data_IF_960212351443
#
_entry.id   IF_960212351443
#
_cell.length_a   1.000
_cell.length_b   1.000
_cell.length_c   1.000
_cell.angle_alpha   90.00
_cell.angle_beta   90.00
_cell.angle_gamma   90.00
#
_symmetry.space_group_name_H-M   'P 1'
#
loop_
_entity.id
_entity.type
_entity.pdbx_description
1 polymer ?
#
# COMPACT_ATOMS: atom_id res chain seq x y z
N UNK A 1 -3.03 -4.45 20.00
CA UNK A 1 -2.43 -3.68 18.48
C UNK A 1 -3.22 -3.35 18.02
N UNK A 2 -3.01 -2.03 17.06
CA UNK A 2 -3.82 -1.99 15.94
C UNK A 2 -2.58 -1.59 15.07
N UNK A 3 -3.55 -2.11 13.76
CA UNK A 3 -2.58 -2.55 12.60
C UNK A 3 -3.13 -1.36 11.24
N UNK A 4 -2.77 -0.04 11.09
CA UNK A 4 -3.27 1.04 10.22
C UNK A 4 -2.42 0.44 8.51
N UNK A 5 -3.54 0.39 7.76
CA UNK A 5 -3.56 0.35 6.64
C UNK A 5 -4.04 1.23 5.79
N UNK A 6 -3.69 1.05 4.34
CA UNK A 6 -4.67 2.08 2.91
C UNK A 6 -5.84 0.63 2.34
N UNK A 7 -6.15 1.27 2.14
CA UNK A 7 -7.33 0.84 1.19
C UNK A 7 -6.50 -0.35 0.33
N UNK A 8 -5.69 0.24 -0.67
CA UNK A 8 -5.00 -0.68 -1.65
C UNK A 8 -3.73 -1.93 -1.43
N UNK A 9 -3.77 -1.42 0.45
CA UNK A 9 -2.86 -2.82 1.11
C UNK A 9 -3.79 -3.65 1.67
N UNK A 10 -2.87 -4.90 1.08
CA UNK A 10 -3.64 -6.43 1.42
C UNK A 10 -3.15 -7.46 2.02
N UNK A 11 -3.53 -7.79 2.88
CA UNK A 11 -2.40 -8.74 3.42
C UNK A 11 -2.22 -9.71 3.33
N UNK A 12 -0.82 -10.63 2.98
CA UNK A 12 -1.44 -12.19 2.98
C UNK A 12 -1.28 -12.83 4.53
N UNK A 13 -3.15 -13.31 4.42
CA UNK A 13 -3.53 -13.21 5.49
C UNK A 13 -2.73 -14.74 6.29
N UNK A 14 -2.62 -15.49 5.36
CA UNK A 14 -1.75 -16.83 6.20
C UNK A 14 -0.23 -16.55 6.53
N UNK A 15 0.57 -15.40 5.92
CA UNK A 15 1.92 -15.51 6.38
C UNK A 15 1.74 -14.46 7.54
N UNK A 16 0.77 -13.33 7.27
CA UNK A 16 0.55 -12.54 8.41
C UNK A 16 0.05 -13.33 9.40
N UNK A 17 -0.43 -14.11 9.89
CA UNK A 17 -1.04 -14.92 10.93
C UNK A 17 -0.36 -16.01 11.66
N UNK A 18 0.71 -16.68 11.08
CA UNK A 18 2.03 -17.32 11.06
C UNK A 18 2.51 -16.37 11.68
N UNK A 19 3.42 -15.55 11.50
CA UNK A 19 4.39 -14.35 12.08
C UNK A 19 3.62 -13.87 13.37
N UNK A 20 2.25 -13.67 13.29
CA UNK A 20 1.68 -13.01 14.70
C UNK A 20 1.59 -13.97 15.75
N UNK A 21 1.64 -15.12 15.35
CA UNK A 21 1.62 -16.47 16.28
C UNK A 21 2.93 -16.67 16.50
N UNK A 22 4.11 -16.77 16.03
CA UNK A 22 5.58 -17.03 15.90
C UNK A 22 6.93 -15.92 16.66
N UNK A 23 6.01 -14.82 16.05
CA UNK A 23 6.95 -13.11 16.60
C UNK A 23 6.80 -12.50 17.90
N UNK A 24 7.97 -12.21 18.19
CA UNK A 24 8.11 -11.24 19.66
C UNK A 24 7.39 -9.90 19.45
N UNK A 25 6.66 -9.53 18.54
CA UNK A 25 5.93 -8.52 17.79
C UNK A 25 5.93 -7.64 19.10
N UNK A 26 5.55 -7.91 20.21
CA UNK A 26 5.06 -7.13 21.32
C UNK A 26 6.02 -6.24 21.68
N UNK A 27 7.67 -6.66 22.21
CA UNK A 27 8.16 -6.05 22.56
C UNK A 27 9.01 -4.54 22.01
N UNK A 28 7.95 -4.52 20.85
CA UNK A 28 8.04 -3.16 20.41
C UNK A 28 7.26 -2.36 20.01
N UNK A 29 6.89 -0.94 20.08
CA UNK A 29 5.93 -0.01 20.32
C UNK A 29 5.48 0.15 18.98
N UNK A 30 5.89 0.28 17.88
CA UNK A 30 5.47 0.58 16.43
C UNK A 30 6.45 -0.42 15.56
N UNK A 31 5.75 -1.20 14.68
CA UNK A 31 6.84 -1.78 13.45
C UNK A 31 5.92 -1.09 12.56
N UNK A 32 7.24 -0.71 11.09
CA UNK A 32 7.12 -0.75 9.97
C UNK A 32 6.84 -2.24 8.97
N UNK A 33 5.56 -3.08 8.09
CA UNK A 33 5.77 -4.12 7.60
C UNK A 33 5.81 -4.27 6.68
N UNK A 34 7.07 -5.00 6.24
CA UNK A 34 7.47 -5.31 4.51
C UNK A 34 6.40 -5.78 3.27
N UNK A 35 6.03 -4.49 2.51
CA UNK A 35 5.25 -5.06 1.85
C UNK A 35 5.51 -5.32 0.01
N UNK A 36 4.90 -6.06 -0.62
CA UNK A 36 5.20 -6.01 -2.07
C UNK A 36 4.70 -4.77 -2.52
N UNK A 37 5.54 -3.94 -3.53
CA UNK A 37 5.17 -3.18 -4.44
C UNK A 37 4.75 -3.55 -5.45
N UNK A 38 3.78 -3.25 -6.57
CA UNK A 38 2.62 -3.14 -7.72
C UNK A 38 2.77 -1.94 -8.48
N UNK A 39 3.08 -2.60 -10.23
CA UNK A 39 2.92 -1.13 -10.58
C UNK A 39 1.90 -1.38 -12.14
N UNK A 40 1.09 -0.53 -12.52
CA UNK A 40 0.08 -0.82 -13.52
C UNK A 40 -0.73 -1.85 -13.86
N UNK A 41 -0.34 -3.18 -13.68
CA UNK A 41 -0.87 -4.71 -13.35
C UNK A 41 -0.55 -5.15 -11.83
N UNK A 42 -0.73 -6.31 -11.16
CA UNK A 42 -0.81 -7.17 -10.13
C UNK A 42 0.27 -8.06 -10.56
N UNK A 43 0.47 -8.44 -11.79
CA UNK A 43 1.22 -8.83 -12.28
C UNK A 43 3.21 -8.56 -12.95
N UNK A 44 2.62 -6.95 -12.32
CA UNK A 44 4.03 -6.38 -11.95
C UNK A 44 4.26 -6.23 -10.92
N UNK A 45 5.53 -6.86 -9.97
CA UNK A 45 6.05 -6.64 -8.88
C UNK A 45 7.21 -5.66 -8.82
N UNK A 46 7.77 -5.06 -8.09
CA UNK A 46 8.69 -4.70 -7.71
C UNK A 46 10.16 -5.22 -7.20
N UNK A 47 10.93 -5.57 -7.49
CA UNK A 47 12.08 -6.26 -7.34
C UNK A 47 12.71 -6.10 -5.84
N UNK A 48 12.01 -4.66 -5.13
CA UNK A 48 12.31 -4.07 -4.02
C UNK A 48 11.18 -4.06 -3.19
N UNK A 49 11.21 -4.39 -2.04
CA UNK A 49 10.16 -4.11 -1.03
C UNK A 49 10.18 -2.78 -0.21
N UNK A 50 8.79 -2.60 -0.09
CA UNK A 50 8.67 -1.22 0.89
C UNK A 50 8.01 -1.31 2.30
N UNK A 51 7.89 -0.20 2.97
CA UNK A 51 7.45 -0.84 4.38
C UNK A 51 6.55 0.32 4.76
N UNK A 52 4.92 0.55 4.06
CA UNK A 52 4.06 1.27 4.35
C UNK A 52 2.93 1.24 5.79
N UNK A 53 2.91 -0.44 6.04
CA UNK A 53 2.30 -0.95 7.00
C UNK A 53 2.83 -0.81 8.05
N UNK A 54 1.86 -0.22 8.77
CA UNK A 54 1.86 0.17 10.53
C UNK A 54 1.42 -0.16 11.45
N UNK A 55 2.27 -1.18 12.02
CA UNK A 55 1.47 -1.59 13.35
C UNK A 55 2.35 -1.69 15.06
N UNK A 56 0.99 -0.87 15.36
CA UNK A 56 1.42 0.12 16.68
C UNK A 56 1.01 -0.51 17.63
N UNK A 57 1.46 -0.82 19.53
CA UNK A 57 0.90 -1.08 20.69
C UNK A 57 -0.34 0.02 20.86
N UNK A 58 -1.33 -0.66 21.53
CA UNK A 58 -2.93 0.57 21.48
C UNK A 58 -2.60 1.02 22.39
N UNK A 59 -1.82 0.64 23.65
CA UNK A 59 -1.31 1.68 24.96
C UNK A 59 -0.38 2.92 24.51
N UNK A 60 -0.20 3.02 23.49
CA UNK A 60 1.00 3.73 22.98
C UNK A 60 0.20 4.41 22.11
N UNK A 61 -0.70 4.57 21.48
CA UNK A 61 -1.66 5.15 20.78
C UNK A 61 -2.45 6.52 21.90
N UNK A 62 -1.91 8.15 21.61
CA UNK A 62 -3.21 8.74 22.21
C UNK A 62 -3.62 9.19 20.84
N UNK A 63 -4.71 10.30 21.48
CA UNK A 63 -5.58 10.69 20.08
C UNK A 63 -4.99 11.85 19.64
N UNK A 64 -3.86 12.73 20.22
CA UNK A 64 -3.07 13.41 19.43
C UNK A 64 -2.70 13.02 18.03
N UNK A 65 -1.82 11.68 18.28
CA UNK A 65 -1.05 10.70 17.90
C UNK A 65 -2.00 10.55 16.55
N UNK A 66 -3.14 9.78 16.67
CA UNK A 66 -4.13 9.50 15.44
C UNK A 66 -5.15 10.84 14.73
N UNK A 67 -4.62 11.92 15.26
CA UNK A 67 -4.62 13.10 14.76
C UNK A 67 -3.99 13.81 13.49
N UNK A 68 -3.29 13.52 13.72
CA UNK A 68 -2.02 13.30 12.40
C UNK A 68 -2.31 12.92 10.91
N UNK A 69 -2.99 12.90 10.53
CA UNK A 69 -3.76 12.44 9.06
C UNK A 69 -2.61 12.21 8.13
N UNK A 70 -1.56 13.16 7.88
CA UNK A 70 -1.11 13.20 6.65
C UNK A 70 -0.54 12.22 6.26
N UNK A 71 -0.25 11.31 6.84
CA UNK A 71 0.99 10.10 6.26
C UNK A 71 1.01 9.14 7.60
N UNK A 72 0.96 7.65 7.58
CA UNK A 72 1.01 6.48 8.36
C UNK A 72 2.53 6.81 9.03
N UNK A 73 3.21 6.74 7.96
CA UNK A 73 4.60 7.34 8.62
C UNK A 73 4.98 8.53 9.97
N UNK A 74 3.85 9.11 10.11
CA UNK A 74 3.62 10.17 11.04
C UNK A 74 3.25 9.55 12.47
N UNK A 75 2.64 8.70 12.44
CA UNK A 75 2.19 7.98 13.57
C UNK A 75 3.02 6.83 14.14
N UNK A 76 4.07 6.46 12.97
CA UNK A 76 5.03 5.60 13.12
C UNK A 76 6.26 6.38 13.73
N UNK A 77 6.59 7.67 13.35
CA UNK A 77 7.35 8.46 13.79
C UNK A 77 7.61 9.31 15.55
N UNK A 78 5.96 9.74 15.38
CA UNK A 78 5.50 10.04 16.82
C UNK A 78 5.23 9.25 17.99
N UNK A 79 5.28 7.77 17.65
CA UNK A 79 5.35 6.68 19.03
C UNK A 79 6.69 6.57 20.09
N UNK A 80 6.65 6.85 20.72
CA UNK A 80 8.04 6.89 21.63
C UNK A 80 8.20 4.93 21.85
N UNK A 81 9.56 5.00 22.15
CA UNK A 81 9.89 3.33 22.34
C UNK A 81 10.72 2.56 20.90
N UNK A 82 11.01 1.23 21.14
CA UNK A 82 11.28 0.91 20.52
C UNK A 82 10.58 0.69 19.06
N UNK A 83 11.42 0.41 18.13
CA UNK A 83 10.51 0.43 16.67
C UNK A 83 11.69 -0.38 15.64
N UNK A 84 10.95 -1.02 15.02
CA UNK A 84 11.78 -2.13 13.83
C UNK A 84 10.84 -1.59 12.45
N UNK A 85 11.79 -0.86 10.95
CA UNK A 85 11.28 -1.31 10.15
C UNK A 85 11.18 -2.41 9.09
N UNK A 86 10.87 -2.44 7.66
CA UNK A 86 11.06 -3.76 6.81
C UNK A 86 10.92 -4.62 7.50
N UNK A 87 10.05 -5.12 8.59
CA UNK A 87 9.67 -6.21 8.74
C UNK A 87 8.91 -6.93 8.06
N UNK A 88 9.61 -8.44 7.92
CA UNK A 88 9.32 -9.49 6.92
C UNK A 88 8.12 -10.61 7.92
N UNK A 89 7.93 -11.48 7.43
CA UNK A 89 7.17 -12.77 7.87
C UNK A 89 8.47 -13.76 8.29
N UNK A 90 8.10 -14.82 8.65
CA UNK A 90 8.93 -15.81 8.86
C UNK A 90 9.78 -16.48 8.22
N UNK A 91 9.09 -16.52 6.98
CA UNK A 91 10.33 -17.08 5.54
C UNK A 91 10.96 -16.17 5.06
N UNK A 92 11.24 -14.70 5.80
CA UNK A 92 12.05 -13.50 5.18
C UNK A 92 10.76 -12.99 4.13
N UNK A 93 9.78 -13.06 3.37
CA UNK A 93 9.31 -12.12 2.82
C UNK A 93 8.34 -11.16 3.01
N UNK A 94 8.16 -10.53 2.25
CA UNK A 94 6.94 -9.24 2.90
C UNK A 94 5.31 -9.75 2.67
N UNK A 95 4.65 -9.35 4.22
CA UNK A 95 3.17 -10.63 4.55
C UNK A 95 2.62 -8.77 3.96
N UNK A 96 2.58 -8.35 2.88
CA UNK A 96 1.47 -7.39 2.54
C UNK A 96 2.12 -7.13 0.93
N UNK A 97 0.49 -6.75 0.27
CA UNK A 97 0.59 -6.41 -0.83
C UNK A 97 0.31 -5.04 -1.07
N UNK A 98 1.18 -3.72 -2.03
CA UNK A 98 0.47 -2.56 -1.96
C UNK A 98 0.07 -2.62 -3.00
N UNK A 99 -1.18 -1.91 -3.62
CA UNK A 99 -1.77 -1.65 -5.37
C UNK A 99 -1.87 -0.50 -5.67
N UNK A 100 -1.10 0.52 -5.16
CA UNK A 100 -1.56 2.01 -4.78
C UNK A 100 -1.26 2.30 -6.59
N UNK A 101 -0.42 1.83 -7.27
CA UNK A 101 0.10 2.06 -8.49
C UNK A 101 -0.56 0.85 -9.25
N UNK A 102 -1.73 0.42 -9.06
CA UNK A 102 -2.35 -0.58 -9.73
C UNK A 102 -3.77 -0.68 -10.65
N UNK A 103 -3.48 0.59 -11.47
CA UNK A 103 -4.67 1.33 -11.94
C UNK A 103 -4.57 1.06 -13.87
N UNK A 104 -5.78 1.71 -14.21
CA UNK A 104 -5.79 1.72 -15.40
C UNK A 104 -5.18 3.42 -15.89
N UNK A 105 -4.89 3.84 -16.72
CA UNK A 105 -4.72 5.47 -17.32
C UNK A 105 -5.59 6.06 -16.71
N UNK A 106 -6.44 5.95 -16.77
CA UNK A 106 -7.62 6.67 -16.78
C UNK A 106 -7.64 7.15 -15.11
N UNK A 107 -7.72 5.82 -14.17
CA UNK A 107 -7.40 6.18 -12.75
C UNK A 107 -6.36 6.73 -12.11
N UNK A 108 -5.14 6.01 -12.97
CA UNK A 108 -3.72 7.07 -12.55
C UNK A 108 -3.38 8.39 -12.74
N UNK A 109 -4.08 8.69 -14.06
CA UNK A 109 -4.56 10.07 -14.16
C UNK A 109 -5.19 10.64 -13.38
N UNK A 110 -6.45 10.62 -12.73
CA UNK A 110 -7.27 10.91 -11.42
C UNK A 110 -6.28 10.81 -10.36
N UNK A 111 -5.66 9.59 -9.86
CA UNK A 111 -4.80 10.04 -8.47
C UNK A 111 -3.52 10.87 -8.47
N UNK A 112 -2.80 11.13 -9.59
CA UNK A 112 -2.17 12.23 -9.76
C UNK A 112 -2.24 13.73 -9.84
N UNK A 113 -3.58 13.67 -10.24
CA UNK A 113 -4.25 15.01 -10.02
C UNK A 113 -4.88 15.49 -8.36
N UNK A 114 -5.06 14.29 -7.44
CA UNK A 114 -5.25 14.37 -6.52
C UNK A 114 -4.38 14.17 -5.26
N UNK A 115 -3.56 14.01 -5.79
CA UNK A 115 -2.57 13.33 -4.74
C UNK A 115 -1.52 14.85 -4.38
N UNK A 116 -1.66 14.31 -3.08
CA UNK A 116 -0.44 15.60 -1.90
C UNK A 116 0.54 15.87 -2.83
N UNK A 117 1.44 15.01 -3.45
CA UNK A 117 2.57 15.22 -4.28
C UNK A 117 2.25 15.68 -5.73
N UNK A 118 0.94 16.44 -6.02
CA UNK A 118 0.71 16.66 -7.28
C UNK A 118 1.83 17.67 -8.16
N UNK A 119 2.27 18.90 -7.24
CA UNK A 119 3.08 19.44 -7.25
C UNK A 119 4.69 19.17 -7.76
N UNK A 120 5.06 18.50 -7.98
CA UNK A 120 6.42 17.97 -7.82
C UNK A 120 6.78 17.63 -8.65
N UNK A 121 5.82 17.05 -10.02
CA UNK A 121 6.72 16.88 -10.98
C UNK A 121 5.38 17.26 -12.49
N UNK A 122 5.90 17.05 -13.27
CA UNK A 122 4.78 16.90 -14.14
C UNK A 122 4.16 15.20 -14.57
N UNK A 123 3.30 15.16 -13.95
CA UNK A 123 2.86 13.73 -13.61
C UNK A 123 1.91 13.04 -14.54
N UNK A 124 1.02 14.37 -14.98
CA UNK A 124 0.22 13.95 -15.89
C UNK A 124 1.12 13.79 -17.33
N UNK A 125 1.85 14.53 -17.55
CA UNK A 125 2.87 13.86 -18.84
C UNK A 125 3.76 12.71 -18.23
N UNK A 126 4.17 12.59 -17.29
CA UNK A 126 4.78 11.12 -17.10
C UNK A 126 3.67 9.95 -17.45
N UNK A 127 2.72 9.82 -17.07
CA UNK A 127 1.13 8.99 -17.00
C UNK A 127 1.17 8.95 -18.64
N UNK A 128 0.68 9.46 -19.52
CA UNK A 128 0.90 9.85 -21.17
C UNK A 128 1.79 9.20 -21.77
N UNK A 129 3.02 9.71 -21.20
CA UNK A 129 4.20 8.52 -21.77
C UNK A 129 4.07 7.53 -21.33
N UNK A 130 3.93 7.34 -20.28
CA UNK A 130 3.87 5.80 -19.30
C UNK A 130 2.98 4.46 -20.46
N UNK A 131 1.55 5.06 -20.57
CA UNK A 131 0.84 4.02 -21.25
C UNK A 131 0.44 4.37 -22.75
N UNK A 132 1.96 5.37 -23.65
CA UNK A 132 1.92 5.22 -24.91
C UNK A 132 2.64 3.73 -25.22
N UNK A 133 3.23 3.43 -24.68
CA UNK A 133 3.76 2.28 -25.23
C UNK A 133 3.84 0.69 -24.01
N UNK A 134 4.14 -0.37 -24.27
CA UNK A 134 3.81 -1.42 -23.08
C UNK A 134 4.91 -0.93 -21.68
N UNK A 135 4.41 -1.52 -21.00
CA UNK A 135 5.46 -1.88 -19.31
C UNK A 135 6.74 -1.93 -19.64
N UNK A 136 7.85 -1.41 -19.96
CA UNK A 136 9.15 -1.61 -19.82
C UNK A 136 9.96 -2.33 -18.99
N UNK A 137 9.61 -2.37 -17.53
CA UNK A 137 9.86 -3.18 -16.41
C UNK A 137 10.54 -1.90 -15.67
N UNK A 138 10.08 -0.75 -15.90
CA UNK A 138 10.33 -0.28 -14.67
C UNK A 138 9.64 1.08 -14.41
N UNK A 139 9.22 1.66 -13.46
CA UNK A 139 7.80 2.57 -13.00
C UNK A 139 8.61 4.08 -13.23
N UNK A 140 7.97 5.17 -13.30
CA UNK A 140 8.21 6.57 -13.49
C UNK A 140 8.36 7.17 -12.12
N UNK A 141 7.31 6.39 -11.40
CA UNK A 141 7.14 7.38 -9.70
C UNK A 141 8.64 7.16 -9.28
N UNK A 142 8.99 5.95 -8.49
CA UNK A 142 10.22 6.07 -7.73
C UNK A 142 11.62 5.15 -8.81
N UNK A 143 11.30 4.50 -10.11
CA UNK A 143 12.29 4.50 -10.43
C UNK A 143 12.50 2.88 -10.26
N UNK A 144 11.86 2.31 -9.76
CA UNK A 144 12.00 0.81 -9.29
C UNK A 144 12.37 -0.37 -10.74
N UNK A 145 12.79 -1.41 -10.54
CA UNK A 145 12.75 -2.48 -11.62
C UNK A 145 11.63 -3.65 -11.47
N UNK A 146 10.95 -4.03 -12.19
CA UNK A 146 9.95 -4.78 -12.04
C UNK A 146 10.40 -5.77 -12.38
N UNK A 147 9.84 -7.29 -12.03
CA UNK A 147 9.32 -8.90 -12.71
C UNK A 147 8.16 -9.03 -12.88
N UNK A 148 7.09 -10.05 -13.59
CA UNK A 148 6.37 -10.87 -13.97
C UNK A 148 7.05 -11.52 -12.72
N UNK A 149 4.77 -11.88 -11.71
CA UNK A 149 4.45 -12.57 -11.24
C UNK A 149 3.29 -13.26 -11.55
N UNK A 150 2.94 -14.04 -11.22
CA UNK A 150 1.74 -14.47 -10.81
C UNK A 150 0.39 -14.09 -9.98
N UNK A 151 -0.62 -13.21 -10.11
CA UNK A 151 -1.11 -12.46 -9.03
C UNK A 151 -1.77 -13.44 -8.29
N UNK A 152 -1.53 -12.78 -6.54
CA UNK A 152 -1.72 -12.96 -5.59
C UNK A 152 -3.17 -13.53 -5.15
N UNK A 153 -3.92 -12.58 -6.16
CA UNK A 153 -5.28 -12.19 -6.19
C UNK A 153 -6.00 -11.84 -7.85
N UNK A 154 -6.80 -12.92 -7.36
CA UNK A 154 -7.69 -12.65 -8.83
C UNK A 154 -8.99 -12.12 -8.64
N UNK A 155 -8.71 -10.26 -8.83
CA UNK A 155 -9.38 -9.50 -8.93
C UNK A 155 -10.45 -9.34 -9.93
N UNK A 156 -12.13 -9.65 -9.64
CA UNK A 156 -12.89 -10.00 -10.51
C UNK A 156 -13.49 -8.85 -10.75
N UNK A 157 -13.10 -7.88 -11.67
CA UNK A 157 -13.86 -6.65 -11.73
C UNK A 157 -15.30 -6.84 -12.48
N UNK A 158 -16.08 -7.76 -12.76
CA UNK A 158 -17.23 -7.97 -13.55
C UNK A 158 -18.34 -8.00 -12.64
N UNK A 159 -18.21 -7.93 -11.31
CA UNK A 159 -19.25 -8.52 -10.20
C UNK A 159 -20.20 -6.90 -9.63
N UNK A 160 -19.14 -6.10 -9.52
CA UNK A 160 -19.90 -4.67 -8.97
C UNK A 160 -20.41 -3.78 -9.86
N UNK A 161 -21.80 -4.49 -10.16
CA UNK A 161 -22.78 -3.95 -10.38
C UNK A 161 -23.29 -2.55 -9.19
N UNK A 162 -23.46 -1.26 -9.30
CA UNK A 162 -23.56 -0.65 -8.54
C UNK A 162 -25.17 -0.03 -9.08
N UNK A 163 -26.40 -1.24 -8.18
CA UNK A 163 -27.67 -0.62 -8.60
C UNK A 163 -27.97 1.13 -7.95
N UNK A 164 -28.10 2.23 -8.91
CA UNK A 164 -28.30 3.60 -8.05
C UNK A 164 -29.45 3.46 -7.71
N UNK A 165 -29.55 3.31 -6.00
CA UNK A 165 -30.55 3.30 -5.74
C UNK A 165 -31.75 4.72 -6.14
N UNK A 166 -32.70 4.24 -6.26
CA UNK A 166 -33.62 5.17 -6.81
C UNK A 166 -34.04 6.23 -6.04
N UNK A 167 -34.36 7.67 -6.75
CA UNK A 167 -34.89 8.78 -6.21
C UNK A 167 -35.90 8.45 -5.43
N UNK A 168 -36.08 8.97 -4.14
CA UNK A 168 -37.56 8.77 -3.52
C UNK A 168 -38.22 9.60 -4.04
N UNK A 169 -39.51 9.39 -4.95
CA UNK A 169 -40.30 10.21 -5.27
C UNK A 169 -40.95 11.06 -4.09
N UNK A 170 -41.21 12.40 -4.40
CA UNK A 170 -42.08 13.19 -3.41
C UNK A 170 -43.46 12.99 -3.79
#
# INVERSE_FOLDING_TARGET
>A
TVLFLDADEVPDGRRFTEWLDCSDYRHNTALKLANYWYFREPSNQALRFEDTVVLAQKRALESEILLHQDERDAIYNLLPGPKRRHVAGSDGNPMFHHYSWVRTKEEMLQKVRAWGHKDDRDWVTLVHEEFAAPFRGTDFVHGYSYRAVKPCFEIHFDEIHFEPKGTPQV
#
